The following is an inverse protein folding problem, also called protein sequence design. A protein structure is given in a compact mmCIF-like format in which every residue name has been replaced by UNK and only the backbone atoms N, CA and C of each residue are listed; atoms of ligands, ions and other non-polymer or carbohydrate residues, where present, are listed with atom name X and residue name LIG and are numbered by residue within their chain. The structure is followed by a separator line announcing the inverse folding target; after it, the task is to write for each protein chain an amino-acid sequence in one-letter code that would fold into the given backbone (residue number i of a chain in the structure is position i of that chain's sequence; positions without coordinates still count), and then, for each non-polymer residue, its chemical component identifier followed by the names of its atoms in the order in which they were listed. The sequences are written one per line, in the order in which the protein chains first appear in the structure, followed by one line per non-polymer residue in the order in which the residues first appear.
data_IF_184059951954
#
_entry.id   IF_184059951954
#
_cell.length_a   1.000
_cell.length_b   1.000
_cell.length_c   1.000
_cell.angle_alpha   90.00
_cell.angle_beta   90.00
_cell.angle_gamma   90.00
#
_symmetry.space_group_name_H-M   'P 1'
#
loop_
_entity.id
_entity.type
_entity.pdbx_description
1 polymer ?
#
# COMPACT_ATOMS: atom_id res chain seq x y z
N UNK A 1 28.37 -10.46 20.19
CA UNK A 1 26.86 -9.72 20.96
C UNK A 1 26.40 -9.80 19.72
N UNK A 2 25.26 -10.93 19.92
CA UNK A 2 24.65 -10.62 18.36
C UNK A 2 23.31 -9.85 18.77
N UNK A 3 22.64 -9.31 17.54
CA UNK A 3 21.75 -8.09 17.65
C UNK A 3 20.80 -8.69 17.00
N UNK A 4 19.60 -9.40 17.63
CA UNK A 4 18.26 -9.36 16.92
C UNK A 4 17.83 -8.38 16.11
N UNK A 5 17.30 -8.94 14.28
CA UNK A 5 16.88 -7.74 13.59
C UNK A 5 15.76 -7.74 13.90
N UNK A 6 14.87 -7.05 13.93
CA UNK A 6 13.66 -6.88 14.09
C UNK A 6 12.37 -7.85 13.12
N UNK A 7 12.08 -8.88 14.10
CA UNK A 7 11.10 -9.91 14.21
C UNK A 7 9.95 -9.23 13.30
N UNK A 8 8.79 -10.10 13.00
CA UNK A 8 7.99 -9.47 12.28
C UNK A 8 6.84 -9.16 13.61
N UNK A 9 5.45 -8.55 13.77
CA UNK A 9 4.78 -8.75 14.20
C UNK A 9 4.49 -9.79 15.23
N UNK A 10 5.12 -9.80 16.44
CA UNK A 10 5.70 -10.63 17.31
C UNK A 10 4.59 -11.73 17.46
N UNK A 11 4.81 -13.02 17.39
CA UNK A 11 3.99 -13.85 17.92
C UNK A 11 3.24 -13.89 18.95
N UNK A 12 1.57 -14.14 18.86
CA UNK A 12 0.46 -13.81 19.40
C UNK A 12 0.41 -14.92 20.68
N UNK A 13 0.34 -14.78 22.13
CA UNK A 13 0.66 -15.89 23.05
C UNK A 13 -0.47 -16.50 22.65
N UNK A 14 -0.75 -17.94 22.83
CA UNK A 14 -2.06 -19.02 23.12
C UNK A 14 -2.59 -18.51 24.34
N UNK A 15 -3.76 -17.76 24.29
CA UNK A 15 -4.78 -17.86 25.85
C UNK A 15 -5.86 -18.70 25.60
N UNK A 16 -5.87 -19.75 26.25
CA UNK A 16 -7.33 -21.06 26.56
C UNK A 16 -8.54 -20.69 25.86
N UNK A 17 -8.98 -21.66 25.37
CA UNK A 17 -10.01 -21.51 24.64
C UNK A 17 -11.23 -21.17 25.38
N UNK A 18 -12.03 -20.47 26.08
CA UNK A 18 -13.43 -21.03 26.41
C UNK A 18 -14.62 -20.81 25.12
N UNK A 19 -14.87 -21.79 24.78
CA UNK A 19 -16.13 -22.18 23.63
C UNK A 19 -16.73 -21.05 23.74
N UNK A 20 -16.48 -20.11 22.43
CA UNK A 20 -17.55 -19.39 22.61
C UNK A 20 -18.68 -19.68 20.39
N UNK A 21 -19.75 -20.34 20.37
CA UNK A 21 -19.91 -20.71 19.16
C UNK A 21 -19.90 -19.24 18.59
N UNK A 22 -19.43 -18.70 17.62
CA UNK A 22 -19.47 -17.42 16.25
C UNK A 22 -19.94 -18.22 15.24
N UNK A 23 -21.40 -18.50 15.13
CA UNK A 23 -22.05 -18.17 13.30
C UNK A 23 -20.31 -17.80 12.54
N UNK A 24 -20.39 -18.97 11.62
CA UNK A 24 -19.75 -19.16 10.57
C UNK A 24 -20.64 -17.97 9.33
N UNK A 25 -20.30 -16.95 9.52
CA UNK A 25 -20.50 -16.05 7.95
C UNK A 25 -19.31 -16.64 6.58
N UNK A 26 -20.91 -17.35 6.11
CA UNK A 26 -19.09 -17.71 4.71
C UNK A 26 -18.76 -16.25 4.05
N UNK A 27 -17.39 -16.54 3.85
CA UNK A 27 -16.54 -15.80 2.78
C UNK A 27 -17.24 -14.83 1.97
N UNK A 28 -17.71 -13.82 1.97
CA UNK A 28 -18.25 -12.99 0.69
C UNK A 28 -17.08 -13.41 -0.17
N UNK A 29 -17.04 -13.16 -1.72
CA UNK A 29 -17.07 -13.48 -2.77
C UNK A 29 -15.78 -12.07 -2.88
N UNK A 30 -14.67 -12.07 -3.17
CA UNK A 30 -13.51 -11.21 -3.42
C UNK A 30 -14.67 -10.17 -4.13
N UNK A 31 -14.66 -9.00 -3.57
CA UNK A 31 -15.01 -8.04 -4.90
C UNK A 31 -13.74 -7.25 -5.96
N UNK A 32 -13.92 -8.54 -6.87
CA UNK A 32 -13.23 -7.76 -7.85
C UNK A 32 -13.34 -6.57 -8.35
N UNK A 33 -12.10 -5.28 -8.88
CA UNK A 33 -12.90 -3.99 -9.31
C UNK A 33 -13.47 -4.58 -10.56
N UNK A 34 -14.14 -3.38 -10.76
CA UNK A 34 -15.10 -3.44 -12.18
C UNK A 34 -14.06 -3.04 -13.28
N UNK A 35 -14.25 -3.91 -14.05
CA UNK A 35 -13.34 -4.24 -15.23
C UNK A 35 -13.44 -3.23 -15.97
N UNK A 36 -14.44 -2.05 -16.41
CA UNK A 36 -13.87 -1.09 -17.18
C UNK A 36 -14.41 0.04 -16.47
N UNK A 37 -13.53 1.10 -16.37
CA UNK A 37 -13.43 2.47 -16.30
C UNK A 37 -14.45 3.48 -16.47
N UNK A 38 -15.68 3.58 -16.77
CA UNK A 38 -16.59 4.24 -17.48
C UNK A 38 -16.56 5.55 -17.75
N UNK A 39 -15.03 5.95 -17.22
CA UNK A 39 -15.10 7.49 -17.72
C UNK A 39 -13.52 7.54 -18.09
N UNK A 40 -13.08 8.24 -18.94
CA UNK A 40 -11.34 8.64 -19.38
C UNK A 40 -10.93 9.26 -18.23
N UNK A 41 -11.11 9.83 -17.54
CA UNK A 41 -11.09 11.16 -16.01
C UNK A 41 -10.98 10.22 -15.32
N UNK A 42 -11.38 9.08 -15.18
CA UNK A 42 -11.19 8.14 -13.84
C UNK A 42 -9.62 7.34 -13.98
N UNK A 43 -9.27 7.39 -12.53
CA UNK A 43 -7.80 7.13 -12.09
C UNK A 43 -8.10 5.77 -11.00
N UNK A 44 -7.53 4.33 -11.93
CA UNK A 44 -7.43 3.76 -10.69
C UNK A 44 -6.39 3.74 -9.92
N UNK A 45 -5.82 3.54 -8.65
CA UNK A 45 -4.79 3.20 -7.97
C UNK A 45 -5.12 2.10 -7.20
N UNK A 46 -3.66 1.11 -7.44
CA UNK A 46 -3.84 0.26 -6.11
C UNK A 46 -2.59 0.27 -5.37
N UNK A 47 -2.75 0.21 -3.95
CA UNK A 47 -1.79 0.09 -3.58
C UNK A 47 -1.85 -1.19 -2.30
N UNK A 48 -0.34 -1.79 -2.03
CA UNK A 48 0.11 -3.23 -1.69
C UNK A 48 1.26 -3.16 -1.17
N UNK A 49 1.42 -3.68 0.10
CA UNK A 49 2.53 -4.04 0.42
C UNK A 49 2.95 -5.36 0.21
N UNK A 50 4.19 -5.51 -0.09
CA UNK A 50 4.51 -6.27 -1.07
C UNK A 50 5.85 -7.47 0.12
N UNK A 51 5.66 -6.79 0.83
CA UNK A 51 7.04 -7.45 1.80
C UNK A 51 8.24 -8.02 0.87
N UNK A 52 8.31 -6.76 0.35
CA UNK A 52 9.87 -7.62 -0.35
C UNK A 52 9.68 -7.95 -2.00
N UNK A 53 10.38 -7.04 -2.73
CA UNK A 53 10.34 -7.14 -4.46
C UNK A 53 10.78 -8.46 -4.92
N UNK A 54 11.43 -9.77 -4.41
CA UNK A 54 12.35 -10.20 -4.66
C UNK A 54 11.09 -11.30 -5.33
N UNK A 55 10.07 -11.64 -4.82
CA UNK A 55 9.30 -12.95 -5.85
C UNK A 55 8.74 -12.67 -6.76
N UNK A 56 8.42 -11.72 -7.06
CA UNK A 56 8.01 -10.75 -8.21
C UNK A 56 9.17 -10.74 -9.63
N UNK A 57 10.10 -10.61 -8.93
CA UNK A 57 11.40 -10.77 -10.30
C UNK A 57 11.97 -12.22 -10.84
N UNK A 58 11.50 -13.18 -9.76
CA UNK A 58 11.84 -14.49 -10.11
C UNK A 58 11.28 -14.83 -11.97
N UNK A 59 11.84 -15.43 -12.82
CA UNK A 59 11.19 -16.32 -13.87
C UNK A 59 10.63 -17.31 -13.09
N UNK A 60 9.44 -17.80 -13.79
CA UNK A 60 8.73 -18.85 -13.54
C UNK A 60 9.72 -20.67 -13.65
N UNK A 61 9.66 -21.43 -12.51
CA UNK A 61 10.59 -22.18 -12.58
C UNK A 61 10.58 -22.93 -13.60
N UNK A 62 8.89 -23.26 -14.54
CA UNK A 62 8.46 -24.02 -15.34
C UNK A 62 9.59 -23.83 -17.15
N UNK A 63 9.97 -22.39 -16.57
CA UNK A 63 10.98 -22.46 -18.26
C UNK A 63 11.86 -23.25 -17.82
N UNK A 64 12.67 -23.83 -17.03
CA UNK A 64 13.22 -25.06 -16.92
C UNK A 64 13.07 -26.66 -17.20
N UNK A 65 11.70 -26.65 -16.92
CA UNK A 65 10.98 -27.83 -16.98
C UNK A 65 10.28 -28.35 -18.65
N UNK A 66 10.57 -27.05 -19.74
CA UNK A 66 10.52 -27.64 -20.66
C UNK A 66 10.67 -28.80 -21.77
N UNK A 67 10.45 -30.09 -21.23
CA UNK A 67 10.57 -30.92 -21.82
C UNK A 67 10.07 -31.14 -23.12
N UNK A 68 11.14 -31.46 -24.00
CA UNK A 68 10.85 -31.18 -25.24
C UNK A 68 10.25 -33.16 -25.59
N UNK A 69 8.48 -32.48 -25.74
CA UNK A 69 7.88 -34.47 -25.63
C UNK A 69 7.12 -34.61 -24.50
N UNK A 70 6.11 -34.98 -24.34
CA UNK A 70 5.10 -35.76 -24.18
C UNK A 70 3.67 -35.13 -23.79
N UNK A 71 2.68 -35.52 -24.86
CA UNK A 71 1.18 -35.51 -24.54
C UNK A 71 0.76 -36.38 -23.36
N UNK A 72 0.20 -35.74 -22.18
CA UNK A 72 -0.85 -36.67 -21.71
C UNK A 72 -1.84 -35.45 -20.43
N UNK A 73 -3.06 -35.43 -20.77
CA UNK A 73 -3.86 -35.55 -19.65
C UNK A 73 -3.85 -34.52 -18.44
N UNK A 74 -4.77 -33.77 -18.88
CA UNK A 74 -5.30 -33.04 -17.93
C UNK A 74 -5.60 -33.23 -16.45
N UNK A 75 -5.31 -32.14 -15.60
CA UNK A 75 -5.59 -32.11 -14.11
C UNK A 75 -5.35 -31.11 -13.86
N UNK A 76 -6.10 -30.11 -14.56
CA UNK A 76 -5.57 -28.55 -14.32
C UNK A 76 -6.75 -28.32 -13.26
N UNK A 77 -6.33 -28.46 -11.90
CA UNK A 77 -5.71 -27.81 -10.53
C UNK A 77 -5.18 -26.35 -10.83
N UNK A 78 -5.53 -25.18 -11.55
CA UNK A 78 -5.15 -23.82 -12.33
C UNK A 78 -3.99 -23.58 -11.23
N UNK A 79 -3.13 -24.08 -11.84
CA UNK A 79 -1.68 -23.42 -10.98
C UNK A 79 -1.73 -21.99 -10.81
N UNK A 80 -1.20 -21.36 -9.36
CA UNK A 80 -2.01 -19.74 -9.32
C UNK A 80 -0.82 -19.68 -10.46
N UNK A 81 -0.44 -18.40 -11.34
CA UNK A 81 0.47 -18.03 -11.98
C UNK A 81 1.39 -17.53 -10.72
N UNK A 82 3.10 -17.25 -11.49
CA UNK A 82 3.89 -17.24 -10.55
C UNK A 82 3.56 -15.35 -10.25
N UNK A 83 4.18 -15.19 -9.11
CA UNK A 83 3.90 -13.63 -8.64
C UNK A 83 4.44 -13.18 -9.63
N UNK A 84 3.90 -11.89 -10.36
CA UNK A 84 4.71 -11.51 -11.42
C UNK A 84 3.43 -9.79 -11.62
N UNK A 85 4.70 -8.94 -11.81
CA UNK A 85 4.18 -7.32 -11.41
C UNK A 85 3.21 -7.44 -12.99
N UNK A 86 3.75 -7.57 -14.09
CA UNK A 86 2.93 -7.38 -15.34
C UNK A 86 1.65 -8.45 -14.73
N UNK A 87 1.50 -9.22 -14.66
CA UNK A 87 0.59 -10.28 -14.48
C UNK A 87 -0.65 -9.67 -13.47
N UNK A 88 -0.09 -8.64 -12.43
CA UNK A 88 -0.58 -7.94 -11.47
C UNK A 88 -2.07 -6.74 -12.80
N UNK A 89 -0.81 -6.35 -12.99
CA UNK A 89 -0.94 -4.75 -14.00
C UNK A 89 -2.01 -5.28 -14.81
N UNK A 90 -1.93 -6.44 -15.26
CA UNK A 90 -2.83 -7.12 -16.61
C UNK A 90 -4.17 -7.76 -16.13
N UNK A 91 -4.49 -8.87 -15.05
CA UNK A 91 -5.58 -9.27 -14.54
C UNK A 91 -6.59 -8.28 -14.15
N UNK A 92 -5.63 -7.13 -13.45
CA UNK A 92 -6.68 -5.77 -13.04
C UNK A 92 -7.16 -4.61 -13.67
N UNK A 93 -6.49 -5.10 -15.23
CA UNK A 93 -7.04 -3.81 -16.28
C UNK A 93 -6.53 -2.47 -16.50
N UNK A 94 -5.20 -2.90 -16.09
CA UNK A 94 -4.16 -2.08 -16.43
C UNK A 94 -4.08 -0.82 -15.86
N UNK A 95 -4.32 -0.80 -14.06
CA UNK A 95 -4.69 0.67 -13.07
C UNK A 95 -3.32 1.34 -13.53
N UNK A 96 -4.05 2.93 -13.70
CA UNK A 96 -3.07 3.59 -13.97
C UNK A 96 -1.75 3.90 -13.21
N UNK A 97 -1.81 4.40 -11.58
CA UNK A 97 -1.24 3.41 -10.38
C UNK A 97 -0.85 2.34 -9.78
N UNK A 98 0.13 1.57 -9.27
CA UNK A 98 0.43 0.99 -8.47
C UNK A 98 1.38 0.98 -7.62
N UNK A 99 1.05 1.71 -6.34
CA UNK A 99 2.12 1.54 -5.13
C UNK A 99 2.55 0.80 -4.59
N UNK A 100 3.59 0.38 -4.68
CA UNK A 100 4.30 -0.89 -3.63
C UNK A 100 5.18 -0.42 -2.52
N UNK A 101 4.26 -1.08 -1.10
CA UNK A 101 5.42 -0.94 -0.26
C UNK A 101 5.84 -1.71 0.27
N UNK A 102 7.13 -1.60 0.98
CA UNK A 102 8.10 -2.41 1.52
C UNK A 102 9.21 -3.21 0.54
N UNK A 103 9.55 -2.50 -0.13
CA UNK A 103 10.06 -3.44 -1.41
C UNK A 103 11.31 -4.06 -1.46
N UNK A 104 12.34 -3.42 -0.24
CA UNK A 104 13.36 -4.13 -0.09
C UNK A 104 14.33 -3.70 -0.96
N UNK A 105 14.37 -2.72 -1.70
CA UNK A 105 15.52 -2.49 -2.30
C UNK A 105 16.38 -1.32 -1.56
N UNK A 106 17.65 -1.56 -1.50
CA UNK A 106 18.86 -0.70 -0.92
C UNK A 106 19.10 0.65 -2.11
N UNK A 107 19.03 1.77 -1.90
CA UNK A 107 19.64 2.62 -2.16
C UNK A 107 20.27 2.78 -3.30
N UNK A 108 21.59 1.96 -3.18
CA UNK A 108 22.55 1.60 -4.72
C UNK A 108 22.38 0.50 -5.15
N UNK A 109 21.54 -0.38 -5.24
CA UNK A 109 20.96 -1.97 -5.28
C UNK A 109 20.34 -1.30 -7.40
N UNK A 110 20.77 -0.53 -8.08
CA UNK A 110 20.49 -0.22 -9.19
C UNK A 110 20.10 -1.61 -10.07
N UNK A 111 20.79 -2.61 -9.79
CA UNK A 111 20.49 -4.03 -10.69
C UNK A 111 19.08 -4.78 -10.66
N UNK A 112 18.41 -4.28 -8.97
CA UNK A 112 17.20 -4.93 -8.57
C UNK A 112 16.30 -4.00 -9.10
N UNK A 113 16.49 -2.42 -9.26
CA UNK A 113 15.84 -1.26 -9.74
C UNK A 113 15.49 -1.82 -11.34
N UNK A 114 16.59 -2.18 -11.69
CA UNK A 114 16.39 -2.41 -13.41
C UNK A 114 15.51 -3.39 -13.58
N UNK A 115 15.71 -4.40 -12.81
CA UNK A 115 14.87 -5.54 -13.06
C UNK A 115 13.49 -5.31 -12.34
N UNK A 116 12.65 -4.37 -11.78
CA UNK A 116 11.88 -3.97 -11.58
C UNK A 116 11.13 -3.12 -12.84
N UNK A 117 11.79 -2.35 -13.48
CA UNK A 117 11.51 -1.28 -14.56
C UNK A 117 11.06 -2.56 -15.94
N UNK A 118 12.14 -3.60 -16.05
CA UNK A 118 11.81 -4.56 -16.75
C UNK A 118 10.61 -5.47 -16.30
N UNK A 119 9.89 -5.51 -15.18
CA UNK A 119 9.53 -6.48 -14.88
C UNK A 119 7.97 -6.47 -14.98
N UNK A 120 7.68 -5.08 -15.02
CA UNK A 120 6.41 -3.91 -15.43
C UNK A 120 6.14 -4.09 -16.44
N UNK A 121 6.99 -4.13 -17.93
CA UNK A 121 6.88 -3.93 -19.13
C UNK A 121 6.90 -5.19 -19.81
N UNK A 122 7.34 -6.22 -19.17
CA UNK A 122 7.85 -7.72 -19.54
C UNK A 122 6.29 -8.13 -19.96
N UNK A 123 6.68 -8.39 -21.62
CA UNK A 123 5.06 -8.91 -22.31
C UNK A 123 4.78 -10.33 -21.84
N UNK A 124 3.65 -10.39 -21.55
CA UNK A 124 3.18 -12.17 -21.01
C UNK A 124 2.50 -12.71 -22.17
N UNK A 125 3.13 -14.07 -22.64
CA UNK A 125 2.62 -14.96 -23.77
C UNK A 125 0.95 -14.41 -23.72
N UNK A 126 0.04 -13.90 -23.53
CA UNK A 126 -1.19 -13.82 -23.59
C UNK A 126 -1.76 -11.97 -24.46
N UNK A 127 -0.11 -11.33 -24.39
CA UNK A 127 -0.42 -10.08 -24.40
C UNK A 127 0.40 -10.17 -26.15
N UNK A 128 1.31 -11.49 -26.76
CA UNK A 128 1.67 -11.24 -27.61
C UNK A 128 1.07 -11.95 -28.81
N UNK A 129 -0.54 -12.69 -28.40
CA UNK A 129 -1.38 -13.56 -29.05
C UNK A 129 -2.81 -12.44 -29.71
N UNK A 130 -2.78 -10.81 -29.06
CA UNK A 130 -3.26 -9.80 -28.93
C UNK A 130 -2.61 -8.72 -29.62
N UNK A 131 -3.77 -8.64 -30.46
CA UNK A 131 -3.54 -7.53 -32.20
C UNK A 131 -2.37 -6.07 -31.23
N UNK A 132 -2.78 -5.52 -29.97
CA UNK A 132 -3.06 -3.91 -29.35
C UNK A 132 -2.02 -4.02 -28.53
N UNK A 133 -1.36 -2.88 -29.08
CA UNK A 133 -0.17 -2.10 -27.72
C UNK A 133 -0.67 -2.13 -27.02
N UNK A 134 0.00 -2.57 -25.38
CA UNK A 134 -0.16 -2.40 -24.06
C UNK A 134 0.25 -1.77 -23.70
N UNK A 135 -0.27 -0.74 -22.14
CA UNK A 135 0.00 0.62 -21.37
C UNK A 135 1.74 0.07 -21.17
N UNK A 136 2.55 0.64 -21.78
CA UNK A 136 3.75 0.77 -20.58
C UNK A 136 3.80 1.66 -19.17
N UNK A 137 4.70 1.10 -18.27
CA UNK A 137 4.79 2.18 -16.93
C UNK A 137 6.12 2.18 -16.92
N UNK A 138 5.96 3.18 -16.04
CA UNK A 138 7.60 3.75 -15.55
C UNK A 138 7.34 3.71 -14.03
N UNK A 139 8.55 2.99 -13.29
CA UNK A 139 8.98 2.86 -11.74
C UNK A 139 9.70 3.63 -11.10
N UNK A 140 9.25 4.12 -10.06
CA UNK A 140 9.44 5.59 -9.49
C UNK A 140 10.00 4.92 -8.05
N UNK A 141 11.07 5.24 -7.56
CA UNK A 141 11.27 4.36 -6.17
C UNK A 141 12.10 5.50 -5.07
N UNK A 142 11.50 6.05 -3.83
CA UNK A 142 11.92 6.31 -3.00
C UNK A 142 12.83 4.93 -1.58
N UNK A 143 13.64 5.41 -1.78
CA UNK A 143 14.63 3.94 -0.92
C UNK A 143 15.70 4.34 0.31
N UNK A 144 15.40 3.56 1.30
CA UNK A 144 15.93 4.58 2.38
C UNK A 144 17.55 4.73 2.08
N UNK A 145 18.18 5.91 2.84
CA UNK A 145 19.15 6.46 3.23
C UNK A 145 20.02 6.58 4.24
N UNK A 146 19.35 6.38 4.99
CA UNK A 146 18.98 6.36 6.75
C UNK A 146 20.44 5.33 7.03
N UNK A 147 21.89 5.54 7.52
CA UNK A 147 22.61 4.66 7.59
C UNK A 147 22.81 4.15 9.32
N UNK A 148 21.16 4.63 9.99
CA UNK A 148 21.17 4.18 11.56
C UNK A 148 20.16 3.76 11.52
N UNK A 149 18.79 3.98 11.14
CA UNK A 149 17.56 2.98 11.59
C UNK A 149 17.17 2.69 10.04
N UNK A 150 17.54 2.41 9.26
CA UNK A 150 17.19 1.71 7.84
C UNK A 150 18.16 0.48 7.36
N UNK A 151 19.16 -0.31 8.77
CA UNK A 151 20.29 -0.87 7.89
C UNK A 151 20.14 -1.97 7.13
N UNK A 152 18.73 -2.77 7.37
CA UNK A 152 18.07 -4.32 7.09
C UNK A 152 19.51 -5.08 7.26
N UNK A 153 19.31 -6.22 7.21
CA UNK A 153 19.75 -7.75 7.64
C UNK A 153 21.46 -7.01 6.94
N UNK A 154 22.03 -7.58 8.29
CA UNK A 154 23.46 -7.64 8.20
C UNK A 154 23.82 -6.34 7.49
N UNK A 155 23.17 -4.72 7.55
CA UNK A 155 23.63 -3.73 7.25
C UNK A 155 23.48 -3.83 6.08
N UNK A 156 22.44 -4.25 4.87
CA UNK A 156 22.43 -4.47 3.48
C UNK A 156 21.73 -3.32 2.86
N UNK A 157 21.16 -2.42 4.20
CA UNK A 157 20.11 -1.35 3.76
C UNK A 157 18.35 -2.27 2.78
N UNK A 158 18.35 -3.42 2.82
CA UNK A 158 17.51 -3.80 2.44
C UNK A 158 16.36 -4.11 3.51
N UNK A 159 15.76 -3.27 3.78
CA UNK A 159 14.68 -3.04 5.09
C UNK A 159 13.06 -2.30 4.59
N UNK A 160 13.32 -1.23 3.85
CA UNK A 160 11.92 -0.15 3.97
C UNK A 160 12.11 -0.36 2.05
N UNK A 161 11.32 1.44 1.91
CA UNK A 161 11.64 1.84 0.46
C UNK A 161 9.89 1.04 0.00
N UNK A 162 9.35 2.61 -0.94
CA UNK A 162 8.09 2.40 -1.29
C UNK A 162 8.83 2.39 -2.64
N UNK A 163 8.15 1.99 -3.99
CA UNK A 163 7.68 2.29 -5.52
C UNK A 163 6.89 2.35 -6.01
N UNK A 164 6.54 3.86 -6.42
CA UNK A 164 4.87 4.12 -7.52
C UNK A 164 5.53 3.54 -8.91
N UNK A 165 4.81 2.70 -9.28
CA UNK A 165 4.71 2.07 -10.57
C UNK A 165 3.32 3.01 -11.49
N UNK A 166 3.83 4.15 -12.33
CA UNK A 166 2.55 4.80 -12.89
C UNK A 166 3.14 4.60 -14.50
N UNK A 167 1.21 4.45 -15.16
CA UNK A 167 1.17 4.48 -16.66
C UNK A 167 1.76 5.43 -17.58
N UNK A 168 2.75 5.31 -18.43
CA UNK A 168 3.41 6.32 -19.07
C UNK A 168 2.70 7.00 -20.04
N UNK A 169 1.25 6.78 -20.15
CA UNK A 169 0.59 7.86 -20.52
C UNK A 169 -0.22 8.71 -19.75
N UNK A 170 -0.35 8.41 -17.99
CA UNK A 170 -0.47 9.80 -17.20
C UNK A 170 0.04 11.20 -17.12
N UNK A 171 1.57 10.97 -17.76
CA UNK A 171 2.29 12.02 -18.19
C UNK A 171 2.69 12.78 -19.58
N UNK A 172 1.46 12.07 -20.14
CA UNK A 172 0.99 12.63 -21.45
C UNK A 172 -0.28 13.58 -21.47
N UNK A 173 -0.94 13.10 -20.16
CA UNK A 173 -2.43 13.67 -20.34
C UNK A 173 -2.01 14.66 -18.66
N UNK A 174 -1.50 14.79 -18.16
CA UNK A 174 -1.09 15.59 -16.90
C UNK A 174 0.48 15.72 -16.66
N UNK A 175 0.75 17.01 -16.06
CA UNK A 175 1.90 17.50 -15.49
C UNK A 175 1.84 16.96 -14.22
N UNK A 176 2.60 15.98 -14.32
CA UNK A 176 3.20 14.63 -13.40
C UNK A 176 4.79 14.86 -13.05
N UNK A 177 4.74 14.73 -11.47
CA UNK A 177 6.03 14.64 -10.38
C UNK A 177 5.69 13.80 -9.49
N UNK A 178 6.58 12.98 -9.26
CA UNK A 178 7.34 12.18 -8.39
C UNK A 178 8.63 13.07 -7.54
N UNK A 179 8.02 12.65 -6.09
CA UNK A 179 8.98 13.61 -5.24
C UNK A 179 9.09 12.48 -3.95
N UNK A 180 9.85 12.40 -3.14
CA UNK A 180 9.65 12.44 -1.49
C UNK A 180 9.84 13.97 -0.57
N UNK A 181 9.37 13.86 0.70
CA UNK A 181 9.42 14.83 1.92
C UNK A 181 10.74 14.55 2.01
N UNK A 182 11.24 15.73 2.71
CA UNK A 182 13.18 16.33 3.46
C UNK A 182 13.26 14.92 4.56
N UNK A 183 12.13 15.47 5.48
CA UNK A 183 11.66 14.78 6.98
C UNK A 183 12.12 13.32 6.52
N UNK A 184 12.16 12.42 5.37
CA UNK A 184 12.07 10.79 5.67
C UNK A 184 13.27 10.51 4.92
N UNK A 185 13.90 9.97 5.21
CA UNK A 185 15.86 9.28 5.54
C UNK A 185 15.01 7.68 5.06
N UNK A 186 14.22 7.19 5.74
CA UNK A 186 13.63 5.58 5.62
C UNK A 186 13.13 5.11 4.20
N UNK A 187 12.93 6.23 3.46
CA UNK A 187 12.32 5.52 2.28
C UNK A 187 10.85 5.71 2.28
N UNK A 188 10.16 5.78 3.01
CA UNK A 188 8.87 5.43 3.41
C UNK A 188 7.46 6.02 2.92
N UNK A 189 7.99 7.49 2.12
CA UNK A 189 7.09 8.33 1.68
C UNK A 189 7.52 8.78 0.04
N UNK A 190 6.83 8.31 -1.09
CA UNK A 190 6.67 9.05 -2.16
C UNK A 190 5.17 9.89 -2.66
N UNK A 191 5.74 10.48 -3.41
CA UNK A 191 4.08 11.44 -3.42
C UNK A 191 4.62 11.89 -5.16
N UNK A 192 3.27 11.56 -5.41
CA UNK A 192 3.11 11.52 -7.22
C UNK A 192 2.00 12.88 -7.21
N UNK A 193 2.32 13.68 -7.50
CA UNK A 193 1.47 15.36 -8.15
C UNK A 193 1.00 14.85 -9.58
N UNK A 194 -0.55 15.25 -9.81
CA UNK A 194 -0.66 14.83 -11.14
C UNK A 194 -1.50 16.10 -10.72
N UNK A 195 -1.44 17.04 -11.66
CA UNK A 195 -1.83 18.05 -11.83
C UNK A 195 -2.85 18.51 -13.42
N UNK A 196 -3.65 19.15 -13.95
CA UNK A 196 -4.46 19.55 -15.18
C UNK A 196 -4.63 21.37 -14.58
N UNK A 197 -5.12 22.37 -15.99
CA UNK A 197 -5.54 23.41 -15.54
C UNK A 197 -6.83 22.92 -14.52
N UNK A 198 -7.41 22.43 -13.76
CA UNK A 198 -8.59 21.84 -12.73
C UNK A 198 -8.28 21.63 -11.98
N UNK A 199 -7.72 20.55 -11.49
CA UNK A 199 -7.51 19.66 -10.91
C UNK A 199 -6.02 19.66 -10.83
N UNK A 200 -5.85 19.37 -9.03
CA UNK A 200 -4.28 19.34 -8.16
C UNK A 200 -4.61 18.25 -7.51
N UNK A 201 -3.56 16.39 -7.47
CA UNK A 201 -3.99 15.69 -6.93
C UNK A 201 -2.36 15.10 -6.15
N UNK A 202 -1.97 15.37 -4.85
CA UNK A 202 -1.06 14.48 -4.55
C UNK A 202 -1.50 13.17 -3.78
N UNK A 203 -0.81 12.28 -4.71
CA UNK A 203 -0.81 10.89 -4.29
C UNK A 203 0.22 10.68 -3.31
N UNK A 204 -0.28 9.77 -2.47
CA UNK A 204 0.88 9.56 -0.84
C UNK A 204 1.06 8.16 -1.25
N UNK A 205 1.83 7.49 -1.56
CA UNK A 205 2.35 6.30 -1.18
C UNK A 205 3.67 5.99 -0.22
N UNK A 206 2.94 5.15 0.87
CA UNK A 206 3.15 5.22 2.01
C UNK A 206 3.32 4.03 3.11
N UNK A 207 4.41 3.82 3.04
CA UNK A 207 4.72 2.23 4.43
C UNK A 207 4.99 3.16 5.75
N UNK A 208 3.98 3.07 6.80
CA UNK A 208 3.95 3.87 8.09
C UNK A 208 4.98 2.90 8.86
N UNK A 209 6.03 4.03 9.76
CA UNK A 209 6.63 3.32 10.94
C UNK A 209 6.13 2.11 11.72
N UNK A 210 6.53 1.30 11.49
CA UNK A 210 6.20 -0.01 12.70
C UNK A 210 6.94 0.48 13.98
N UNK A 211 6.07 0.43 14.85
CA UNK A 211 6.34 0.91 16.40
C UNK A 211 6.69 -0.55 17.28
N UNK A 212 8.21 0.35 17.69
CA UNK A 212 8.67 -1.14 18.87
C UNK A 212 10.19 -0.42 19.65
N UNK A 213 9.69 -0.96 21.06
CA UNK A 213 11.37 -0.62 21.87
C UNK A 213 12.44 -0.39 21.32
N UNK A 214 12.60 -0.28 19.88
CA UNK A 214 14.14 -0.51 19.44
C UNK A 214 14.36 0.95 19.37
N UNK A 215 15.62 1.64 19.63
CA UNK A 215 16.05 3.18 20.04
C UNK A 215 15.96 3.48 18.33
N UNK A 216 15.13 4.47 18.16
CA UNK A 216 15.36 5.36 17.19
C UNK A 216 16.66 6.60 17.22
N UNK A 217 17.41 6.62 16.22
CA UNK A 217 18.75 7.31 16.05
C UNK A 217 18.51 8.73 15.24
N UNK A 218 19.07 9.45 15.76
CA UNK A 218 19.67 10.71 15.09
C UNK A 218 19.98 10.38 13.59
N UNK A 219 19.00 10.36 12.51
CA UNK A 219 20.04 10.24 10.94
C UNK A 219 21.15 10.84 10.91
N UNK A 220 21.80 11.56 11.25
CA UNK A 220 23.01 12.51 11.12
C UNK A 220 23.61 12.06 11.76
N UNK A 221 23.73 11.97 13.13
CA UNK A 221 24.83 11.55 14.73
C UNK A 221 24.88 10.32 14.76
N UNK A 222 23.44 9.69 14.51
CA UNK A 222 23.21 8.41 15.50
C UNK A 222 23.24 8.54 16.96
N UNK A 223 22.86 9.17 17.18
CA UNK A 223 22.75 9.64 18.85
C UNK A 223 21.66 9.22 18.90
N UNK A 224 20.59 8.28 20.39
CA UNK A 224 19.55 8.46 20.62
C UNK A 224 18.84 9.20 20.85
N UNK A 225 17.69 9.11 20.18
CA UNK A 225 16.40 10.15 20.13
C UNK A 225 14.99 9.89 20.50
N UNK A 226 15.48 8.87 21.28
CA UNK A 226 13.74 7.74 21.79
C UNK A 226 13.45 6.20 21.21
N UNK A 227 12.46 6.08 20.76
CA UNK A 227 12.25 4.88 20.17
C UNK A 227 11.68 4.58 19.12
N UNK A 228 10.86 3.85 18.52
CA UNK A 228 10.59 3.16 17.24
C UNK A 228 8.77 3.85 17.25
N UNK A 229 8.32 3.80 19.03
CA UNK A 229 7.08 4.22 19.03
C UNK A 229 7.10 5.50 19.09
N UNK A 230 8.20 6.24 19.23
CA UNK A 230 8.55 7.68 19.10
C UNK A 230 8.54 8.85 17.83
N UNK A 231 9.36 7.85 17.33
CA UNK A 231 9.29 7.95 15.65
C UNK A 231 7.75 7.62 15.21
N UNK A 232 7.14 6.66 15.33
CA UNK A 232 5.90 6.78 14.77
C UNK A 232 4.75 7.88 14.83
N UNK A 233 4.66 8.15 16.10
CA UNK A 233 3.87 9.42 16.81
C UNK A 233 4.34 10.60 15.69
N UNK A 234 5.89 11.02 15.81
CA UNK A 234 5.93 12.32 15.02
C UNK A 234 6.19 11.76 13.43
N UNK A 235 5.97 10.71 12.81
CA UNK A 235 5.51 10.32 11.45
C UNK A 235 4.10 10.82 11.13
N UNK A 236 3.35 10.30 11.62
CA UNK A 236 1.97 10.98 11.63
C UNK A 236 1.67 12.54 11.92
N UNK A 237 2.57 13.16 13.02
CA UNK A 237 2.42 14.48 13.08
C UNK A 237 2.82 15.22 11.79
N UNK A 238 4.30 14.70 11.13
CA UNK A 238 4.96 15.36 10.36
C UNK A 238 4.15 15.05 8.74
N UNK A 239 3.69 14.05 8.72
CA UNK A 239 2.72 13.69 7.41
C UNK A 239 1.27 14.42 7.20
N UNK A 240 0.46 14.58 8.08
CA UNK A 240 -0.40 15.50 8.38
C UNK A 240 -0.03 16.68 8.02
N UNK A 241 0.98 17.59 8.38
CA UNK A 241 1.31 18.63 8.32
C UNK A 241 1.78 18.86 6.70
N UNK A 242 2.50 17.95 6.17
CA UNK A 242 2.55 17.96 4.79
C UNK A 242 1.11 17.68 3.82
N UNK A 243 0.15 16.84 4.32
CA UNK A 243 -1.20 17.05 3.77
C UNK A 243 -1.73 18.48 4.16
N UNK A 244 -1.86 18.64 5.04
CA UNK A 244 -2.48 20.47 5.68
C UNK A 244 -2.11 21.25 4.90
N UNK A 245 -0.58 21.72 4.42
CA UNK A 245 0.38 22.59 3.61
C UNK A 245 -0.16 22.29 1.89
N UNK A 246 -0.26 21.03 1.51
CA UNK A 246 -0.49 20.78 -0.25
C UNK A 246 -2.30 21.25 0.25
N UNK A 247 -3.18 20.97 0.75
CA UNK A 247 -4.12 21.28 0.85
C UNK A 247 -4.54 23.02 0.63
N UNK A 248 -3.98 23.31 1.27
CA UNK A 248 -3.65 24.92 1.72
C UNK A 248 -3.41 25.28 0.26
N UNK A 249 -2.35 24.35 -0.48
CA UNK A 249 -1.95 24.75 -1.70
C UNK A 249 -3.09 24.42 -2.88
N UNK A 250 -4.31 24.19 -2.82
CA UNK A 250 -5.40 23.65 -3.68
C UNK A 250 -4.81 22.46 -3.76
N UNK A 251 -4.44 21.60 -2.95
CA UNK A 251 -4.18 19.77 -3.78
C UNK A 251 -5.32 19.07 -2.94
N UNK A 252 -5.87 18.59 -3.94
CA UNK A 252 -6.49 17.40 -3.29
C UNK A 252 -5.61 16.05 -2.61
N UNK A 253 -5.51 15.35 -1.62
CA UNK A 253 -4.81 14.74 -0.98
C UNK A 253 -5.63 13.18 -1.01
N UNK A 254 -4.91 12.34 -1.30
CA UNK A 254 -4.90 10.72 -1.36
C UNK A 254 -4.59 9.80 -1.11
N UNK A 255 -4.15 9.54 0.55
CA UNK A 255 -2.53 8.96 1.14
C UNK A 255 -3.44 7.54 0.52
N UNK A 256 -2.65 6.48 0.26
CA UNK A 256 -2.76 5.30 0.25
C UNK A 256 -1.54 4.16 0.37
N UNK A 257 -1.86 2.69 1.49
CA UNK A 257 -0.25 2.15 2.04
C UNK A 257 -0.98 2.11 2.95
N UNK A 258 0.22 0.69 3.65
CA UNK A 258 -0.15 0.53 4.99
C UNK A 258 0.40 1.34 6.34
N UNK A 259 -0.45 1.99 6.38
CA UNK A 259 -0.28 2.67 7.50
C UNK A 259 0.04 1.88 9.12
N UNK A 260 0.23 0.86 9.08
CA UNK A 260 0.61 -0.05 10.27
C UNK A 260 -0.33 0.76 11.80
N UNK A 261 -1.28 0.69 11.48
CA UNK A 261 -2.25 1.05 12.58
C UNK A 261 -3.60 0.12 12.40
N UNK A 262 -4.92 -0.32 13.44
CA UNK A 262 -6.14 -0.76 12.87
C UNK A 262 -6.56 0.13 13.70
N UNK A 263 -7.69 0.65 13.47
CA UNK A 263 -8.50 2.23 14.24
C UNK A 263 -9.25 1.37 15.02
N UNK A 264 -10.10 0.34 14.87
CA UNK A 264 -11.37 0.05 15.35
C UNK A 264 -11.70 -0.96 15.12
N UNK A 265 -12.67 -2.10 16.15
CA UNK A 265 -12.72 -3.32 16.68
C UNK A 265 -12.41 -4.36 15.48
N UNK A 266 -13.39 -3.68 14.19
CA UNK A 266 -13.95 -4.74 13.08
C UNK A 266 -12.35 -4.69 12.04
N UNK A 267 -11.81 -3.56 12.55
CA UNK A 267 -10.52 -3.68 11.78
C UNK A 267 -9.60 -4.37 12.52
N UNK A 268 -9.41 -5.37 13.22
CA UNK A 268 -8.63 -6.54 14.05
C UNK A 268 -9.47 -8.00 14.08
N UNK A 269 -8.74 -9.14 13.52
CA UNK A 269 -9.59 -10.43 14.08
C UNK A 269 -8.57 -11.20 14.53
N UNK A 270 -8.89 -12.08 15.61
CA UNK A 270 -10.12 -12.35 16.35
C UNK A 270 -10.11 -11.16 17.26
N UNK A 271 -9.41 -10.20 16.91
CA UNK A 271 -9.52 -8.92 18.50
C UNK A 271 -8.92 -7.83 17.78
N UNK A 272 -8.93 -6.56 18.14
CA UNK A 272 -8.13 -5.43 17.93
C UNK A 272 -6.70 -5.77 19.18
N UNK A 273 -5.72 -5.43 18.54
CA UNK A 273 -4.64 -5.62 19.22
C UNK A 273 -4.30 -3.90 20.33
N UNK A 274 -4.17 -4.52 21.39
CA UNK A 274 -4.03 -3.47 22.66
C UNK A 274 -2.55 -4.12 22.99
N UNK A 275 -1.50 -5.05 22.97
CA UNK A 275 -0.45 -4.91 23.21
C UNK A 275 0.22 -5.09 22.57
N UNK A 276 1.42 -4.10 22.58
CA UNK A 276 1.90 -3.35 23.62
C UNK A 276 0.72 -2.17 24.05
N UNK A 277 0.86 -1.54 24.99
CA UNK A 277 -0.32 -0.21 25.23
C UNK A 277 0.07 1.19 23.98
N UNK A 278 1.41 0.95 23.36
CA UNK A 278 1.34 1.95 22.19
C UNK A 278 0.53 1.48 21.17
N UNK A 279 -0.02 0.29 21.09
CA UNK A 279 -0.90 0.39 19.89
C UNK A 279 -2.12 0.82 20.03
N UNK A 280 -2.72 0.91 21.06
CA UNK A 280 -4.09 2.29 21.76
C UNK A 280 -3.41 3.47 21.52
N UNK A 281 -2.19 4.19 21.68
CA UNK A 281 -1.44 5.45 21.88
C UNK A 281 -1.45 5.35 20.18
N UNK A 282 -0.72 4.94 19.67
CA UNK A 282 -0.94 5.34 17.65
C UNK A 282 -1.86 4.84 16.97
N UNK A 283 -2.96 4.12 17.90
CA UNK A 283 -4.48 3.94 17.22
C UNK A 283 -5.19 5.90 17.39
N UNK A 284 -5.20 6.22 18.83
CA UNK A 284 -5.66 7.61 19.41
C UNK A 284 -5.13 8.34 18.35
N UNK A 285 -3.78 8.59 18.04
CA UNK A 285 -2.90 9.83 17.23
C UNK A 285 -3.33 9.63 15.57
N UNK A 286 -3.34 8.48 15.24
CA UNK A 286 -3.74 8.53 13.88
C UNK A 286 -5.17 8.51 13.57
N UNK A 287 -6.46 7.94 14.29
CA UNK A 287 -7.70 8.88 14.56
C UNK A 287 -8.31 10.32 14.68
N UNK A 288 -6.97 10.53 15.48
CA UNK A 288 -7.18 12.86 15.78
C UNK A 288 -6.30 13.28 14.85
N UNK A 289 -5.29 12.93 14.43
CA UNK A 289 -4.63 13.65 12.64
C UNK A 289 -5.51 13.06 11.70
N UNK A 290 -5.97 12.13 11.22
CA UNK A 290 -6.18 11.47 9.77
C UNK A 290 -7.51 11.13 10.06
N UNK A 291 -8.94 10.97 10.55
CA UNK A 291 -9.73 10.43 10.38
C UNK A 291 -11.12 10.96 11.54
N UNK A 292 -10.76 12.42 11.61
CA UNK A 292 -11.67 13.10 12.65
C UNK A 292 -12.17 12.39 13.71
N UNK A 293 -11.28 11.86 14.47
CA UNK A 293 -11.02 11.05 15.84
C UNK A 293 -11.15 12.85 16.61
N UNK A 294 -11.52 12.15 17.76
CA UNK A 294 -11.48 13.26 19.35
C UNK A 294 -9.90 14.22 19.08
N UNK A 295 -10.40 15.71 18.87
CA UNK A 295 -9.19 16.51 18.82
C UNK A 295 -8.71 17.25 20.21
N UNK A 296 -7.57 17.71 20.24
CA UNK A 296 -7.35 18.54 21.35
C UNK A 296 -8.47 19.94 20.78
N UNK A 297 -8.99 20.76 21.73
CA UNK A 297 -9.52 22.49 21.24
C UNK A 297 -8.50 22.95 20.40
N UNK A 298 -8.97 23.67 19.77
CA UNK A 298 -7.86 23.96 18.51
C UNK A 298 -6.80 23.80 18.16
N UNK A 299 -6.71 22.10 17.70
CA UNK A 299 -5.71 21.59 16.78
C UNK A 299 -6.00 21.70 15.75
N UNK A 300 -5.25 22.10 14.61
CA UNK A 300 -5.54 21.50 13.30
C UNK A 300 -5.12 20.50 12.72
N UNK A 301 -5.75 19.52 12.09
CA UNK A 301 -5.71 17.95 11.61
C UNK A 301 -6.28 18.08 10.05
N UNK A 302 -5.70 16.94 9.22
CA UNK A 302 -6.10 16.92 8.19
C UNK A 302 -7.45 16.12 7.70
N UNK A 303 -8.10 15.33 9.15
CA UNK A 303 -9.39 15.02 9.22
C UNK A 303 -9.90 14.76 7.50
N UNK A 304 -9.23 13.79 7.60
CA UNK A 304 -9.90 12.65 5.96
C UNK A 304 -10.68 11.74 6.26
N UNK A 305 -11.05 11.22 4.92
CA UNK A 305 -12.01 10.03 5.15
C UNK A 305 -11.13 8.97 4.88
N UNK A 306 -11.55 7.83 5.74
CA UNK A 306 -11.50 6.24 5.17
C UNK A 306 -12.35 5.77 4.22
N UNK A 307 -11.75 5.71 3.10
CA UNK A 307 -13.01 5.81 1.72
C UNK A 307 -13.40 4.06 1.71
N UNK A 308 -12.36 3.01 2.43
CA UNK A 308 -13.30 2.01 2.49
C UNK A 308 -14.40 1.69 3.53
N UNK A 309 -13.89 2.38 4.63
CA UNK A 309 -14.61 2.15 5.63
C UNK A 309 -16.24 3.34 5.39
N UNK A 310 -16.31 4.46 4.55
CA UNK A 310 -16.76 4.97 4.11
C UNK A 310 -18.19 4.40 3.35
N UNK A 311 -18.01 3.96 2.38
CA UNK A 311 -18.48 3.08 1.36
C UNK A 311 -18.93 1.95 2.20
N UNK A 312 -18.16 1.13 2.72
CA UNK A 312 -18.81 -0.06 3.01
C UNK A 312 -19.36 -0.72 4.46
N UNK A 313 -19.28 0.60 5.42
CA UNK A 313 -20.00 0.72 7.03
C UNK A 313 -19.24 -0.48 7.48
N UNK A 314 -19.93 -1.81 8.43
CA UNK A 314 -19.58 -2.27 8.72
C UNK A 314 -18.63 -3.66 8.86
N UNK A 315 -18.48 -3.88 7.58
CA UNK A 315 -18.03 -4.72 6.98
C UNK A 315 -16.37 -5.01 7.20
N UNK A 316 -16.41 -6.65 7.48
CA UNK A 316 -15.05 -6.13 8.13
C UNK A 316 -14.42 -7.38 7.08
N UNK A 317 -13.55 -6.63 6.32
CA UNK A 317 -11.97 -7.01 5.83
C UNK A 317 -10.59 -6.67 6.07
N UNK A 318 -9.70 -7.67 5.86
CA UNK A 318 -8.27 -7.53 6.40
C UNK A 318 -7.77 -7.29 5.26
N UNK A 319 -6.29 -6.62 5.64
CA UNK A 319 -5.11 -6.24 4.57
C UNK A 319 -4.06 -6.86 4.41
N UNK A 320 -3.50 -7.25 5.97
CA UNK A 320 -2.40 -8.03 6.93
C UNK A 320 -3.15 -9.33 7.34
N UNK A 321 -2.46 -10.16 6.83
CA UNK A 321 -2.63 -11.69 7.34
C UNK A 321 -1.58 -12.54 7.59
N UNK A 322 -1.41 -13.08 8.97
CA UNK A 322 -0.49 -13.30 9.49
C UNK A 322 0.18 -14.80 8.57
N UNK A 323 1.38 -15.05 8.44
CA UNK A 323 2.36 -15.85 8.20
C UNK A 323 1.96 -17.00 8.78
N UNK A 324 2.13 -18.41 8.31
CA UNK A 324 1.90 -19.52 9.32
C UNK A 324 0.67 -20.04 9.62
N UNK A 325 -0.06 -19.24 10.09
CA UNK A 325 -1.55 -19.50 10.69
C UNK A 325 -2.28 -19.80 9.72
N UNK A 326 -3.74 -20.41 10.17
CA UNK A 326 -4.62 -20.50 8.83
C UNK A 326 -5.13 -19.35 8.41
N UNK A 327 -5.36 -19.14 7.34
CA UNK A 327 -6.05 -17.86 6.18
C UNK A 327 -7.26 -17.65 7.38
N UNK A 328 -7.06 -15.63 7.37
CA UNK A 328 -8.52 -15.51 8.28
C UNK A 328 -8.25 -15.46 10.02
N UNK A 329 -7.73 -16.43 10.46
CA UNK A 329 -7.24 -16.70 12.10
C UNK A 329 -6.32 -15.30 12.62
N UNK A 330 -5.53 -14.59 12.20
CA UNK A 330 -5.26 -13.76 12.75
C UNK A 330 -4.75 -12.66 11.76
N UNK A 331 -5.97 -11.45 11.99
CA UNK A 331 -5.87 -10.26 10.47
C UNK A 331 -6.09 -9.14 11.49
N UNK A 332 -5.49 -8.15 10.23
CA UNK A 332 -5.64 -6.32 10.51
C UNK A 332 -5.83 -5.80 9.07
N UNK A 333 -6.87 -4.64 9.55
CA UNK A 333 -6.74 -3.69 8.69
C UNK A 333 -5.43 -2.53 8.85
N UNK A 334 -5.01 -2.47 8.06
CA UNK A 334 -3.81 -1.27 8.08
C UNK A 334 -2.97 -0.81 6.91
N UNK A 335 -3.54 -1.13 6.06
CA UNK A 335 -3.41 -0.86 4.57
C UNK A 335 -4.91 0.11 4.38
N UNK A 336 -4.70 1.54 3.80
CA UNK A 336 -6.03 2.08 3.72
C UNK A 336 -5.93 2.77 2.62
N UNK A 337 -6.96 3.34 1.80
CA UNK A 337 -6.82 4.59 1.23
C UNK A 337 -7.82 6.06 2.52
N UNK A 338 -6.73 7.33 2.63
CA UNK A 338 -7.62 7.84 2.84
C UNK A 338 -7.43 8.82 2.17
N UNK A 339 -8.82 9.78 2.01
CA UNK A 339 -9.27 11.12 1.18
C UNK A 339 -9.48 12.01 1.65
N UNK A 340 -8.93 13.42 1.98
CA UNK A 340 -9.40 14.72 1.86
C UNK A 340 -10.42 15.01 2.15
N UNK A 341 -11.10 15.72 2.74
CA UNK A 341 -12.79 15.92 3.08
C UNK A 341 -12.91 16.57 2.12
N UNK A 342 -12.31 17.37 2.51
CA UNK A 342 -13.02 18.38 0.79
C UNK A 342 -13.13 17.54 -0.42
N UNK A 343 -11.77 17.04 -0.91
CA UNK A 343 -12.20 15.60 -1.85
C UNK A 343 -13.25 14.95 -1.82
N UNK A 344 -13.41 14.35 -1.13
CA UNK A 344 -14.70 13.78 -0.55
C UNK A 344 -15.78 14.12 -0.72
N UNK A 345 -16.28 15.31 -0.43
CA UNK A 345 -17.33 16.11 -0.84
C UNK A 345 -17.63 17.01 -1.81
N UNK A 346 -16.38 16.85 -2.83
CA UNK A 346 -16.85 17.11 -4.05
C UNK A 346 -17.00 16.07 -4.81
N UNK A 347 -17.08 14.61 -4.19
CA UNK A 347 -17.21 13.65 -5.08
C UNK A 347 -16.18 12.68 -6.05
N UNK A 348 -15.00 13.18 -5.37
CA UNK A 348 -14.31 12.57 -6.17
C UNK A 348 -13.58 10.98 -6.12
N UNK A 349 -14.17 10.19 -5.31
CA UNK A 349 -14.30 8.94 -5.11
C UNK A 349 -15.10 8.42 -6.05
N UNK A 350 -15.39 7.63 -6.70
CA UNK A 350 -16.28 6.46 -7.49
C UNK A 350 -16.24 5.45 -6.97
N UNK A 351 -15.42 4.56 -6.38
CA UNK A 351 -15.39 3.30 -6.22
C UNK A 351 -13.86 2.70 -5.04
N UNK A 352 -14.03 1.62 -4.34
CA UNK A 352 -12.83 1.26 -3.69
C UNK A 352 -13.00 -0.45 -3.34
N UNK A 353 -12.15 -0.55 -3.13
CA UNK A 353 -12.34 -2.02 -2.42
C UNK A 353 -10.70 -2.70 -1.76
N UNK A 354 -11.03 -3.98 -1.26
CA UNK A 354 -9.56 -4.98 -0.54
C UNK A 354 -9.95 -6.05 -1.34
N UNK A 355 -9.09 -6.47 -1.43
CA UNK A 355 -8.25 -7.97 -2.37
C UNK A 355 -8.51 -9.03 -1.30
N UNK A 356 -9.24 -9.32 -0.54
CA UNK A 356 -8.89 -9.92 0.52
C UNK A 356 -8.98 -11.35 0.21
N UNK A 357 -8.23 -12.30 -0.22
CA UNK A 357 -7.92 -13.10 -0.77
C UNK A 357 -6.77 -13.99 -0.96
N UNK A 358 -6.59 -15.11 -0.50
CA UNK A 358 -5.33 -15.81 -0.47
C UNK A 358 -4.49 -15.42 -1.59
N UNK A 359 -4.93 -15.95 -2.77
CA UNK A 359 -4.53 -15.78 -3.90
C UNK A 359 -4.18 -14.17 -4.84
N UNK A 360 -4.91 -13.22 -4.28
CA UNK A 360 -4.42 -11.88 -4.35
C UNK A 360 -3.61 -11.45 -3.50
N UNK A 361 -3.14 -11.67 -2.01
CA UNK A 361 -2.16 -11.36 -1.11
C UNK A 361 -0.94 -12.43 -1.70
N UNK A 362 -0.97 -13.17 -2.47
CA UNK A 362 0.29 -13.85 -3.65
C UNK A 362 1.48 -14.03 -2.14
N UNK A 363 2.81 -13.63 -2.58
CA UNK A 363 3.83 -14.31 -1.74
C UNK A 363 4.02 -13.03 -0.43
N UNK A 364 3.29 -11.89 -0.27
CA UNK A 364 2.96 -11.51 0.57
C UNK A 364 2.48 -11.52 1.88
N UNK A 365 2.52 -10.93 2.59
CA UNK A 365 1.49 -11.33 4.14
C UNK A 365 0.63 -9.77 3.65
N UNK A 366 0.60 -9.12 2.83
CA UNK A 366 -0.47 -8.35 3.26
C UNK A 366 -1.46 -8.43 1.40
N UNK A 367 -3.10 -7.97 1.15
CA UNK A 367 -3.44 -7.74 -0.22
C UNK A 367 -3.48 -6.74 -0.62
N UNK A 368 -3.65 -6.15 -1.61
CA UNK A 368 -3.57 -4.96 -2.59
C UNK A 368 -4.89 -4.44 -1.85
N UNK A 369 -5.27 -3.50 -1.95
CA UNK A 369 -6.76 -2.36 -2.10
C UNK A 369 -6.22 -1.39 -2.72
N UNK A 370 -7.63 -1.01 -3.42
CA UNK A 370 -7.81 -0.25 -4.27
C UNK A 370 -8.68 1.17 -4.52
N UNK A 371 -8.38 2.16 -5.24
CA UNK A 371 -9.42 3.29 -5.41
C UNK A 371 -9.59 3.66 -6.50
N UNK A 372 -10.91 4.07 -6.89
CA UNK A 372 -11.03 5.07 -8.61
C UNK A 372 -11.60 5.94 -8.22
N UNK A 373 -10.74 7.52 -8.74
CA UNK A 373 -11.02 8.61 -8.23
C UNK A 373 -11.22 9.34 -9.85
N UNK A 374 -11.85 10.50 -9.69
CA UNK A 374 -11.79 11.49 -10.97
C UNK A 374 -10.68 12.52 -10.86
N UNK A 375 -10.03 12.94 -12.13
CA UNK A 375 -9.73 13.94 -12.52
C UNK A 375 -10.96 15.07 -12.98
N UNK A 376 -11.11 16.16 -12.31
CA UNK A 376 -11.91 17.09 -13.42
C UNK A 376 -11.35 17.81 -13.82
N UNK A 377 -12.30 18.22 -15.68
CA UNK A 377 -11.93 18.40 -16.01
C UNK A 377 -13.21 19.08 -17.30
N UNK A 378 -12.44 20.21 -18.19
CA UNK A 378 -13.35 21.71 -18.09
C UNK A 378 -15.13 21.59 -18.54
N UNK A 379 -15.45 20.02 -18.82
CA UNK A 379 -16.95 20.31 -18.80
C UNK A 379 -18.29 20.24 -18.05
N UNK A 380 -16.97 20.97 -17.47
CA UNK A 380 -18.72 21.18 -16.49
C UNK A 380 -19.19 22.18 -15.55
N UNK A 381 -18.57 23.83 -16.57
CA UNK A 381 -19.55 25.08 -16.52
C UNK A 381 -20.64 25.31 -17.20
N UNK A 382 -21.21 24.28 -18.01
CA UNK A 382 -22.20 24.27 -18.81
C UNK A 382 -23.18 23.83 -18.14
N UNK A 383 -23.73 23.59 -16.83
CA UNK A 383 -25.07 24.00 -16.67
C UNK A 383 -25.33 23.94 -14.95
N UNK A 384 -25.53 25.40 -14.96
CA UNK A 384 -26.23 25.78 -14.15
C UNK A 384 -26.68 27.14 -14.47
#
# INVERSE_FOLDING_TARGET
MGRDISPPPTKRRKTSAHGIQTQTTSPLPPSSPPSNLDDNHTIRLFSWNINGIAPFLQKPITSFFQTVGSGSSKNSREAMPPASLRGFLHRHGWPAVLFLQEVKIAAKDVRTQDAVRTAVNARLPIETLLAGKRPLYEAYFTLPSDPHNARGLRGSGKVYGVCSIIRSDLFSNYQAKVRTVDWDREGRISIVELSNSFTKFALFNIYAVNGTDNPYRDPSTGTDRGTRHDRKLEFHRLLMEECIRLENEGWHILLAGDMNVAPDERDGHPRLRTFPRQHVFNRADFKARFLGGKKEVDEVVFDGIDVWRKMHGDQRRYTYHSRGREWGSSCDRVDYVVIGRKSWNDGLVRNAGILDSEAERGPSDHVPIWVDFKMEDEARESKT
#
